data_IF_655040672185
#
_entry.id   IF_655040672185
#
_cell.length_a   1.000
_cell.length_b   1.000
_cell.length_c   1.000
_cell.angle_alpha   90.00
_cell.angle_beta   90.00
_cell.angle_gamma   90.00
#
_symmetry.space_group_name_H-M   'P 1'
#
loop_
_entity.id
_entity.type
_entity.pdbx_description
1 polymer ?
#
# COMPACT_ATOMS: atom_id res chain seq x y z
N UNK A 1 18.72 -31.12 11.29
CA UNK A 1 18.84 -29.87 11.19
C UNK A 1 18.06 -29.12 12.24
N UNK A 2 18.03 -28.78 13.51
CA UNK A 2 16.98 -28.84 14.66
C UNK A 2 16.46 -27.33 14.37
N UNK A 3 14.75 -27.49 14.72
CA UNK A 3 14.05 -26.28 14.64
C UNK A 3 14.51 -24.88 15.23
N UNK A 4 15.55 -25.31 16.44
CA UNK A 4 16.10 -24.06 17.29
C UNK A 4 17.10 -23.49 16.37
N UNK A 5 17.62 -24.03 15.41
CA UNK A 5 18.67 -23.49 14.44
C UNK A 5 18.44 -22.78 13.14
N UNK A 6 16.91 -23.26 12.68
CA UNK A 6 16.14 -22.64 11.61
C UNK A 6 15.75 -20.89 12.50
N UNK A 7 15.13 -21.07 13.01
CA UNK A 7 14.47 -20.22 13.95
C UNK A 7 15.70 -19.12 14.20
N UNK A 8 16.64 -19.20 14.94
CA UNK A 8 18.10 -18.36 15.04
C UNK A 8 18.59 -17.80 13.42
N UNK A 9 18.48 -18.41 12.36
CA UNK A 9 19.00 -17.98 11.64
C UNK A 9 18.05 -17.11 10.59
N UNK A 10 16.41 -17.53 10.84
CA UNK A 10 15.33 -16.34 10.74
C UNK A 10 15.78 -15.13 10.90
N UNK A 11 15.69 -15.39 11.97
CA UNK A 11 16.22 -14.19 13.48
C UNK A 11 16.74 -13.40 12.51
N UNK A 12 17.82 -13.77 12.47
CA UNK A 12 19.03 -13.01 11.78
C UNK A 12 19.01 -12.18 10.71
N UNK A 13 18.09 -13.22 9.66
CA UNK A 13 18.25 -12.50 8.33
C UNK A 13 17.16 -11.31 8.71
N UNK A 14 16.05 -11.55 8.90
CA UNK A 14 15.06 -10.69 9.40
C UNK A 14 15.91 -9.28 9.80
N UNK A 15 16.61 -9.53 10.84
CA UNK A 15 16.75 -8.36 11.16
C UNK A 15 17.66 -7.53 10.65
N UNK A 16 19.11 -8.13 9.47
CA UNK A 16 19.67 -7.65 8.86
C UNK A 16 18.35 -7.11 7.09
N UNK A 17 17.49 -7.72 6.98
CA UNK A 17 16.88 -7.12 6.47
C UNK A 17 16.05 -6.01 6.51
N UNK A 18 15.93 -5.77 8.00
CA UNK A 18 15.01 -4.47 8.79
C UNK A 18 15.99 -3.42 8.87
N UNK A 19 17.36 -3.58 9.05
CA UNK A 19 18.22 -2.71 9.74
C UNK A 19 18.80 -1.73 7.73
N UNK A 20 18.90 -2.83 7.06
CA UNK A 20 19.01 -1.99 5.63
C UNK A 20 17.66 -1.67 5.18
N UNK A 21 16.84 -1.72 5.51
CA UNK A 21 15.37 -0.63 5.27
C UNK A 21 15.68 0.60 5.84
N UNK A 22 16.00 0.39 7.24
CA UNK A 22 15.99 1.81 8.36
C UNK A 22 17.51 2.54 7.48
N UNK A 23 18.03 1.77 6.99
CA UNK A 23 19.54 2.49 6.34
C UNK A 23 18.95 3.18 4.79
N UNK A 24 18.20 2.19 4.33
CA UNK A 24 17.93 3.02 2.91
C UNK A 24 16.60 3.69 2.78
N UNK A 25 15.66 4.06 4.41
CA UNK A 25 14.68 4.88 4.54
C UNK A 25 15.55 6.49 4.64
N UNK A 26 16.39 6.35 5.53
CA UNK A 26 17.59 7.49 5.75
C UNK A 26 18.01 8.14 4.75
N UNK A 27 17.90 7.67 3.70
CA UNK A 27 18.89 7.96 2.58
C UNK A 27 18.16 8.40 1.38
N UNK A 28 16.81 7.99 1.62
CA UNK A 28 15.75 8.50 0.44
C UNK A 28 14.77 9.53 0.77
N UNK A 29 14.69 9.92 2.06
CA UNK A 29 13.69 10.46 2.71
C UNK A 29 14.97 11.97 4.20
N UNK A 30 13.88 13.06 4.23
CA UNK A 30 14.12 14.00 5.03
C UNK A 30 13.75 13.60 6.33
N UNK A 31 14.40 12.91 7.09
CA UNK A 31 14.09 12.99 8.19
C UNK A 31 14.13 13.60 9.46
N UNK A 32 14.74 14.76 9.04
CA UNK A 32 14.34 15.99 9.74
C UNK A 32 12.88 16.70 9.33
N UNK A 33 12.00 16.71 8.10
CA UNK A 33 10.90 17.00 8.03
C UNK A 33 10.21 16.04 8.52
N UNK A 34 10.22 14.81 8.30
CA UNK A 34 9.73 13.78 8.81
C UNK A 34 9.42 13.88 10.42
N UNK A 35 10.34 14.12 10.96
CA UNK A 35 10.22 14.35 12.68
C UNK A 35 9.47 15.70 13.32
N UNK A 36 9.78 16.81 12.31
CA UNK A 36 8.64 18.15 12.72
C UNK A 36 7.69 17.48 12.63
N UNK A 37 7.30 17.15 11.38
CA UNK A 37 5.36 16.70 10.92
C UNK A 37 5.20 15.78 12.63
N UNK A 38 6.75 14.87 13.49
CA UNK A 38 5.88 14.08 14.12
C UNK A 38 5.90 14.90 15.53
N UNK A 39 6.71 16.16 15.52
CA UNK A 39 6.64 16.71 17.31
C UNK A 39 7.90 15.70 17.68
N UNK A 40 8.92 15.22 16.96
CA UNK A 40 10.22 14.40 17.37
C UNK A 40 11.41 15.18 17.46
N UNK A 41 12.39 15.07 18.24
CA UNK A 41 13.15 15.48 17.43
C UNK A 41 13.81 14.57 16.27
N UNK A 42 14.50 15.23 15.72
CA UNK A 42 15.15 14.59 14.27
C UNK A 42 16.73 13.79 14.65
N UNK A 43 17.36 14.46 15.36
CA UNK A 43 18.66 13.81 16.04
C UNK A 43 18.14 12.46 16.10
N UNK A 44 17.39 12.09 17.26
CA UNK A 44 17.23 11.05 17.93
C UNK A 44 16.20 10.14 16.89
N UNK A 45 15.43 10.49 16.02
CA UNK A 45 15.08 9.90 15.20
C UNK A 45 16.07 9.58 14.12
N UNK A 46 17.01 9.59 13.43
CA UNK A 46 17.87 9.73 12.68
C UNK A 46 18.98 8.30 13.81
N UNK A 47 19.23 8.26 14.85
CA UNK A 47 19.67 7.36 15.54
C UNK A 47 19.19 6.19 15.56
N UNK A 48 17.43 6.54 16.00
CA UNK A 48 16.86 5.46 16.38
C UNK A 48 16.62 4.54 14.83
N UNK A 49 16.97 5.07 13.72
CA UNK A 49 16.95 4.49 12.06
C UNK A 49 18.32 4.16 12.43
N UNK A 50 19.12 4.15 12.84
CA UNK A 50 20.34 3.49 12.45
C UNK A 50 20.88 1.89 13.73
N UNK A 51 21.46 1.14 12.73
CA UNK A 51 21.57 -0.24 13.36
C UNK A 51 22.61 -0.13 14.20
N UNK A 52 23.54 0.83 14.03
CA UNK A 52 25.26 0.85 14.87
C UNK A 52 24.78 1.68 16.05
N UNK A 53 23.51 2.18 16.29
CA UNK A 53 23.07 2.97 17.75
C UNK A 53 22.23 2.52 18.85
N UNK A 54 22.58 3.02 19.89
CA UNK A 54 22.01 1.91 21.09
C UNK A 54 20.14 2.48 20.98
N UNK A 55 19.78 3.41 20.09
CA UNK A 55 18.51 3.36 20.13
C UNK A 55 17.88 2.70 18.98
N UNK A 56 16.68 1.70 20.11
CA UNK A 56 15.62 0.75 19.14
C UNK A 56 14.87 1.92 18.23
N UNK A 57 13.92 1.60 16.96
CA UNK A 57 13.06 1.91 16.52
C UNK A 57 11.80 1.51 17.35
N UNK A 58 10.99 2.36 18.09
CA UNK A 58 9.96 1.56 18.46
C UNK A 58 8.78 1.02 17.54
N UNK A 59 8.25 -0.14 17.80
CA UNK A 59 6.89 0.21 16.57
C UNK A 59 5.96 1.20 16.57
N UNK A 60 5.37 1.89 17.20
CA UNK A 60 4.32 2.64 17.42
C UNK A 60 5.56 3.98 16.30
N UNK A 61 6.87 4.35 16.50
CA UNK A 61 7.34 5.50 15.80
C UNK A 61 7.50 4.68 14.05
N UNK A 62 7.62 3.86 14.23
CA UNK A 62 7.89 3.02 12.72
C UNK A 62 6.60 3.00 11.90
N UNK A 63 5.22 3.42 12.56
CA UNK A 63 3.78 3.16 12.23
C UNK A 63 3.92 4.82 11.47
N UNK A 64 4.13 5.41 12.77
CA UNK A 64 3.81 6.94 12.47
C UNK A 64 4.99 7.84 11.28
N UNK A 65 6.24 7.30 10.97
CA UNK A 65 7.04 8.13 9.97
C UNK A 65 6.49 7.12 8.78
N UNK A 66 6.11 5.85 8.89
CA UNK A 66 5.73 5.34 7.24
C UNK A 66 4.87 5.72 6.81
N UNK A 67 3.20 6.16 8.16
CA UNK A 67 2.71 6.69 7.30
C UNK A 67 2.58 8.89 7.03
N UNK A 68 3.38 9.02 7.76
CA UNK A 68 3.78 10.81 7.50
C UNK A 68 4.89 10.93 6.57
N UNK A 69 5.46 9.50 6.17
CA UNK A 69 6.49 10.05 4.45
C UNK A 69 5.75 8.99 3.63
N UNK A 70 4.85 8.31 3.59
CA UNK A 70 4.04 7.56 2.44
C UNK A 70 4.87 6.19 2.33
N UNK A 71 5.87 6.30 2.58
CA UNK A 71 6.82 5.10 2.90
C UNK A 71 6.79 4.12 3.52
N UNK A 72 6.28 2.92 3.49
CA UNK A 72 6.00 1.39 4.48
C UNK A 72 6.78 0.62 4.17
N UNK A 73 8.06 0.58 3.22
CA UNK A 73 8.74 0.17 3.06
C UNK A 73 9.44 -1.18 4.02
N UNK A 74 9.67 -0.12 5.04
CA UNK A 74 10.74 -1.21 6.58
C UNK A 74 9.51 -1.86 6.90
N UNK A 75 8.10 -1.33 7.40
CA UNK A 75 6.66 -1.86 7.54
C UNK A 75 6.53 -3.81 6.80
N UNK A 76 6.67 -3.01 5.36
CA UNK A 76 6.56 -4.30 4.36
C UNK A 76 7.93 -5.23 4.84
N UNK A 77 9.12 -4.94 4.90
CA UNK A 77 10.24 -5.78 5.18
C UNK A 77 10.06 -6.37 7.08
N UNK A 78 9.64 -5.53 7.76
CA UNK A 78 8.89 -6.20 8.70
C UNK A 78 8.50 -7.72 8.65
N UNK A 79 7.03 -7.52 7.71
CA UNK A 79 6.05 -8.77 7.23
C UNK A 79 6.31 -9.07 6.47
N UNK A 80 8.00 -9.26 5.71
CA UNK A 80 8.26 -9.68 4.70
C UNK A 80 8.88 -11.32 5.19
N UNK A 81 8.24 -12.68 4.27
CA UNK A 81 8.09 -14.09 4.37
C UNK A 81 7.36 -14.43 5.73
N UNK A 82 6.09 -13.39 6.33
CA UNK A 82 5.33 -14.20 7.21
C UNK A 82 4.15 -14.29 6.50
N UNK A 83 3.80 -14.49 5.39
CA UNK A 83 2.43 -14.52 4.37
C UNK A 83 1.67 -13.22 4.33
N UNK A 84 1.82 -12.38 4.85
CA UNK A 84 1.40 -10.72 5.24
C UNK A 84 1.77 -9.86 4.25
N UNK A 85 1.02 -8.89 3.57
CA UNK A 85 1.19 -7.79 2.88
C UNK A 85 0.49 -6.65 3.45
N UNK A 86 1.33 -5.60 3.31
CA UNK A 86 0.62 -4.37 4.19
C UNK A 86 0.44 -3.36 3.22
N UNK A 87 -0.99 -2.99 2.84
CA UNK A 87 -1.50 -2.03 1.82
C UNK A 87 -1.84 -0.87 2.38
N UNK A 88 -1.01 0.28 2.61
CA UNK A 88 -1.67 1.59 2.77
C UNK A 88 -3.20 1.80 2.36
N UNK A 89 -3.72 2.17 2.94
CA UNK A 89 -4.81 2.57 2.38
C UNK A 89 -5.02 4.11 1.90
N UNK A 90 -5.32 4.51 0.56
CA UNK A 90 -5.26 5.48 0.01
C UNK A 90 -5.97 6.60 1.21
N UNK A 91 -5.38 7.39 1.96
CA UNK A 91 -5.88 8.70 2.27
C UNK A 91 -6.64 9.28 1.99
N UNK A 92 -6.66 9.93 0.96
CA UNK A 92 -6.79 10.33 -0.34
C UNK A 92 -7.92 9.64 -1.37
N UNK A 93 -9.10 10.35 -1.48
CA UNK A 93 -10.01 9.54 -2.40
C UNK A 93 -9.78 10.69 -3.93
N UNK A 94 -9.08 10.30 -4.73
CA UNK A 94 -8.50 10.48 -5.95
C UNK A 94 -9.84 11.37 -6.73
N UNK A 95 -11.10 11.47 -6.28
CA UNK A 95 -12.23 11.94 -6.83
C UNK A 95 -12.87 10.83 -7.80
N UNK A 96 -11.62 9.71 -8.13
CA UNK A 96 -11.78 8.82 -9.19
C UNK A 96 -13.42 8.06 -9.23
N UNK A 97 -13.89 8.27 -10.35
CA UNK A 97 -14.95 7.41 -10.20
C UNK A 97 -14.50 5.82 -10.90
N UNK A 98 -15.88 4.90 -10.70
CA UNK A 98 -15.97 3.48 -11.04
C UNK A 98 -14.59 3.26 -12.01
N UNK A 99 -15.10 3.90 -13.17
CA UNK A 99 -14.90 3.58 -14.16
C UNK A 99 -13.30 3.97 -14.73
N UNK A 100 -12.58 5.05 -13.98
CA UNK A 100 -11.76 5.80 -14.03
C UNK A 100 -10.54 5.06 -13.27
N UNK A 101 -11.15 4.59 -11.92
CA UNK A 101 -10.61 3.52 -10.78
C UNK A 101 -10.00 2.05 -12.04
N UNK A 102 -11.08 1.47 -12.49
CA UNK A 102 -10.88 0.31 -13.39
C UNK A 102 -9.75 0.48 -14.37
N UNK A 103 -9.61 2.10 -15.00
CA UNK A 103 -8.39 2.35 -16.09
C UNK A 103 -7.19 2.28 -15.64
N UNK A 104 -7.46 2.86 -14.31
CA UNK A 104 -5.90 3.15 -13.15
C UNK A 104 -5.26 1.58 -12.98
N UNK A 105 -6.54 0.93 -12.68
CA UNK A 105 -5.93 -0.75 -12.38
C UNK A 105 -5.20 -1.20 -13.87
N UNK A 106 -6.12 -1.11 -14.47
CA UNK A 106 -5.65 -1.36 -15.96
C UNK A 106 -4.22 -0.83 -16.66
N UNK A 107 -4.09 0.35 -16.57
CA UNK A 107 -2.49 1.24 -16.08
C UNK A 107 -1.64 0.25 -15.50
N UNK A 108 -2.04 0.44 -14.30
CA UNK A 108 -0.90 -0.40 -13.67
C UNK A 108 -0.28 -2.04 -13.83
N UNK A 109 -1.42 -2.80 -14.16
CA UNK A 109 -0.98 -3.95 -14.93
C UNK A 109 -0.26 -3.98 -15.89
N UNK A 110 -0.54 -3.08 -16.96
CA UNK A 110 0.01 -3.00 -18.11
C UNK A 110 1.60 -2.34 -17.75
N UNK A 111 1.87 -1.61 -17.01
CA UNK A 111 3.41 -1.48 -16.27
C UNK A 111 3.56 -2.76 -15.66
N UNK A 112 3.08 -3.43 -14.85
CA UNK A 112 3.54 -4.56 -14.08
C UNK A 112 3.94 -5.51 -15.20
N UNK A 113 2.65 -5.89 -16.55
CA UNK A 113 3.13 -6.49 -17.50
C UNK A 113 4.47 -6.54 -18.00
N UNK A 114 4.61 -5.32 -18.18
CA UNK A 114 6.17 -4.55 -18.78
C UNK A 114 7.14 -5.25 -18.28
N UNK A 115 7.37 -4.93 -16.70
CA UNK A 115 7.76 -5.34 -16.10
C UNK A 115 8.26 -6.28 -15.72
N UNK A 116 7.20 -7.44 -15.94
CA UNK A 116 7.48 -8.81 -15.51
C UNK A 116 8.47 -8.76 -17.22
N UNK A 117 8.15 -8.76 -18.17
CA UNK A 117 8.59 -9.12 -20.15
C UNK A 117 10.03 -8.71 -19.39
N UNK A 118 10.31 -7.35 -19.22
CA UNK A 118 12.02 -6.93 -18.72
C UNK A 118 12.69 -7.95 -18.12
N UNK A 119 11.88 -8.20 -16.95
CA UNK A 119 12.68 -9.22 -15.94
C UNK A 119 12.72 -10.69 -16.33
N UNK A 120 11.58 -11.24 -17.63
CA UNK A 120 12.38 -12.19 -17.98
C UNK A 120 13.45 -12.20 -18.86
N UNK A 121 13.89 -11.37 -19.07
CA UNK A 121 14.72 -11.18 -20.22
C UNK A 121 15.89 -10.34 -19.56
N UNK A 122 16.21 -10.11 -18.44
CA UNK A 122 16.83 -10.06 -17.55
C UNK A 122 17.95 -11.04 -17.27
N UNK A 123 19.23 -11.09 -17.65
CA UNK A 123 20.20 -11.72 -16.50
C UNK A 123 20.41 -12.00 -15.30
N UNK A 124 20.62 -10.64 -14.68
CA UNK A 124 20.20 -10.57 -13.39
C UNK A 124 18.99 -9.43 -13.19
N UNK A 125 18.37 -9.42 -12.47
CA UNK A 125 17.05 -8.18 -11.79
C UNK A 125 18.05 -7.36 -10.92
N UNK A 126 17.93 -6.13 -11.33
CA UNK A 126 18.47 -5.16 -10.23
C UNK A 126 17.85 -4.95 -9.00
N UNK A 127 18.39 -4.43 -7.52
CA UNK A 127 17.34 -4.27 -6.32
C UNK A 127 16.48 -3.04 -6.93
N UNK A 128 17.02 -2.09 -7.58
CA UNK A 128 16.37 -0.82 -7.83
C UNK A 128 15.04 -1.15 -8.74
N UNK A 129 15.08 -2.05 -9.54
CA UNK A 129 13.82 -2.72 -10.57
C UNK A 129 12.74 -3.42 -9.91
N UNK A 130 13.49 -4.36 -9.13
CA UNK A 130 12.66 -4.95 -7.69
C UNK A 130 11.67 -4.18 -6.65
N UNK A 131 12.79 -3.49 -6.69
CA UNK A 131 11.48 -2.17 -5.38
C UNK A 131 10.68 -1.47 -6.30
N UNK A 132 11.11 -0.65 -7.28
CA UNK A 132 10.25 0.12 -8.59
C UNK A 132 8.71 -0.77 -8.48
N UNK A 133 9.04 -2.00 -9.10
CA UNK A 133 7.78 -3.02 -9.50
C UNK A 133 7.25 -3.25 -8.18
N UNK A 134 7.50 -3.79 -6.97
CA UNK A 134 6.78 -3.86 -5.84
C UNK A 134 6.17 -2.58 -5.38
N UNK A 135 6.69 -1.37 -5.67
CA UNK A 135 6.12 -0.09 -5.58
C UNK A 135 4.31 0.10 -6.01
N UNK A 136 4.78 -0.52 -7.65
CA UNK A 136 3.73 -0.34 -8.48
C UNK A 136 2.43 -1.20 -8.07
N UNK A 137 2.91 -2.58 -7.49
CA UNK A 137 2.02 -3.63 -7.35
C UNK A 137 1.15 -2.96 -6.12
N UNK A 138 1.76 -2.16 -5.25
CA UNK A 138 1.43 -2.29 -3.77
C UNK A 138 0.09 -0.82 -4.40
N UNK A 139 0.26 0.41 -5.60
CA UNK A 139 0.14 1.04 -5.65
C UNK A 139 -1.45 0.75 -6.29
N UNK A 140 -1.36 -0.95 -7.14
CA UNK A 140 -2.44 -1.38 -7.46
C UNK A 140 -3.11 -1.61 -6.53
N UNK A 141 -2.86 -2.37 -5.83
CA UNK A 141 -3.58 -2.79 -4.53
C UNK A 141 -3.93 -1.82 -3.38
N UNK A 142 -3.57 -0.82 -3.53
CA UNK A 142 -4.05 0.12 -3.06
C UNK A 142 -5.29 0.86 -3.62
N UNK A 143 -4.98 1.13 -4.92
CA UNK A 143 -6.15 1.07 -5.88
C UNK A 143 -7.94 0.13 -5.98
N UNK A 144 -7.07 -1.00 -5.73
CA UNK A 144 -8.25 -2.23 -5.79
C UNK A 144 -8.97 -1.54 -4.20
N UNK A 145 -8.22 -1.14 -3.18
CA UNK A 145 -8.80 -1.19 -1.84
C UNK A 145 -10.04 -0.30 -2.16
N UNK A 146 -9.90 1.31 -2.78
CA UNK A 146 -10.57 1.95 -2.91
C UNK A 146 -11.83 1.48 -3.47
N UNK A 147 -11.41 0.59 -4.66
CA UNK A 147 -12.32 -0.09 -5.68
C UNK A 147 -13.64 -1.24 -5.24
N UNK A 148 -13.04 -1.65 -3.76
CA UNK A 148 -13.82 -2.49 -3.07
C UNK A 148 -14.55 -1.47 -2.65
N UNK A 149 -14.16 -0.39 -1.38
CA UNK A 149 -14.82 0.64 -0.67
C UNK A 149 -16.03 1.42 -1.79
N UNK A 150 -15.39 1.46 -2.82
CA UNK A 150 -16.45 2.63 -3.91
C UNK A 150 -17.66 1.38 -4.16
N UNK A 151 -17.29 0.21 -4.57
CA UNK A 151 -18.66 -1.03 -4.63
C UNK A 151 -19.68 -1.28 -3.59
N UNK A 152 -18.71 -1.13 -2.39
CA UNK A 152 -19.64 -1.52 -0.77
C UNK A 152 -20.94 -0.10 -0.30
N UNK A 153 -19.90 1.00 -0.90
CA UNK A 153 -20.86 2.06 -0.19
C UNK A 153 -21.71 2.49 -1.55
N UNK A 154 -21.13 2.06 -2.76
CA UNK A 154 -22.83 2.12 -3.81
C UNK A 154 -24.09 0.73 -4.32
N UNK A 155 -23.63 0.05 -3.08
CA UNK A 155 -24.31 -1.17 -2.92
C UNK A 155 -25.19 -0.59 -1.49
N UNK A 156 -25.38 -0.08 -0.90
CA UNK A 156 -25.62 0.53 0.58
C UNK A 156 -26.97 0.99 0.24
N UNK A 157 -26.69 2.14 -1.14
CA UNK A 157 -27.51 2.97 -1.38
C UNK A 157 -28.72 2.12 -2.04
N UNK A 158 -29.82 2.08 -1.56
CA UNK A 158 -31.42 2.07 -1.94
C UNK A 158 -31.56 2.77 -3.30
N UNK A 159 -30.77 3.68 -3.56
CA UNK A 159 -31.03 4.71 -4.48
C UNK A 159 -31.52 3.87 -5.74
N UNK A 160 -31.38 2.94 -6.43
CA UNK A 160 -31.57 2.77 -7.76
C UNK A 160 -32.95 2.20 -7.84
N UNK A 161 -33.13 1.58 -7.19
CA UNK A 161 -34.50 0.89 -6.66
C UNK A 161 -35.43 1.47 -6.58
N UNK A 162 -35.19 2.82 -5.77
CA UNK A 162 -35.86 4.21 -5.34
C UNK A 162 -36.12 5.33 -6.11
N UNK A 163 -34.81 5.34 -7.01
CA UNK A 163 -34.92 6.36 -8.63
C UNK A 163 -36.38 5.57 -9.52
N UNK A 164 -35.90 3.60 -9.82
CA UNK A 164 -36.90 2.69 -10.22
C UNK A 164 -38.09 3.61 -9.85
N UNK A 165 -38.81 3.18 -8.68
CA UNK A 165 -40.04 3.43 -8.51
C UNK A 165 -40.57 4.74 -7.85
N UNK A 166 -39.42 5.92 -8.42
CA UNK A 166 -39.69 7.54 -8.43
C UNK A 166 -40.15 7.42 -9.63
N UNK A 167 -39.72 7.34 -10.55
CA UNK A 167 -39.71 7.30 -12.43
C UNK A 167 -41.26 6.51 -12.40
N UNK A 168 -41.51 5.19 -12.17
CA UNK A 168 -43.13 4.91 -12.41
C UNK A 168 -43.84 5.36 -11.76
N UNK A 169 -43.71 5.93 -10.36
CA UNK A 169 -44.69 7.29 -9.93
C UNK A 169 -45.16 8.47 -10.73
N UNK A 170 -43.96 9.01 -11.11
CA UNK A 170 -43.80 10.72 -11.64
C UNK A 170 -44.42 10.93 -13.05
N UNK A 171 -43.68 9.57 -13.75
CA UNK A 171 -43.91 9.71 -15.21
C UNK A 171 -45.09 8.84 -15.29
N UNK A 172 -46.32 7.98 -14.52
CA UNK A 172 -47.45 7.81 -14.93
C UNK A 172 -47.17 6.28 -16.65
N UNK A 173 -46.33 5.91 -16.59
CA UNK A 173 -46.25 4.51 -17.56
C UNK A 173 -47.78 4.16 -17.37
N UNK A 174 -48.14 3.59 -18.41
CA UNK A 174 -49.09 3.03 -18.66
C UNK A 174 -49.18 1.80 -18.08
N UNK A 175 -49.90 1.22 -17.61
CA UNK A 175 -49.60 -0.28 -16.82
C UNK A 175 -50.41 -1.54 -17.88
N UNK A 176 -49.52 -1.80 -18.48
CA UNK A 176 -49.92 -3.17 -19.70
C UNK A 176 -51.05 -3.79 -19.16
N UNK A 177 -52.30 -3.58 -19.71
CA UNK A 177 -53.62 -4.50 -19.09
C UNK A 177 -55.00 -3.73 -18.41
N UNK A 178 -54.61 -2.81 -18.89
CA UNK A 178 -55.93 -1.66 -18.07
C UNK A 178 -56.14 -0.71 -19.44
N UNK A 179 -56.70 -1.08 -20.21
CA UNK A 179 -58.05 -0.35 -21.42
C UNK A 179 -59.02 -1.18 -21.37
#
# INVERSE_FOLDING_TARGET
MDENNSMCVLRERKQQAFDAACCDFVVNHDVEAIARKLQLNGTMLRNMLNPNQPHVLKPVVLASISRVSGDYSIVNTLFADDGVVTTPLPIEEDGLNLFERVLKLNHHSGELSSDALAMCTAERLPRSTKRKTLAKAQAALGNLVLLINDLEHRTTGLHPLVQMGTDFLANGAPIPGLA
#
